data_IF_846031997238
#
_entry.id   IF_846031997238
#
_cell.length_a   1.000
_cell.length_b   1.000
_cell.length_c   1.000
_cell.angle_alpha   90.00
_cell.angle_beta   90.00
_cell.angle_gamma   90.00
#
_symmetry.space_group_name_H-M   'P 1'
#
loop_
_entity.id
_entity.type
_entity.pdbx_description
1 polymer ?
#
# COMPACT_ATOMS: atom_id res chain seq x y z
N UNK A 1 6.65 -15.98 -13.57
CA UNK A 1 5.82 -15.48 -12.77
C UNK A 1 5.34 -14.30 -13.37
N UNK A 2 3.57 -14.56 -13.96
CA UNK A 2 3.15 -13.56 -14.33
C UNK A 2 3.20 -12.20 -13.84
N UNK A 3 3.38 -10.91 -14.59
CA UNK A 3 4.05 -10.02 -13.70
C UNK A 3 2.34 -9.27 -13.37
N UNK A 4 2.60 -8.96 -11.75
CA UNK A 4 1.30 -8.21 -11.86
C UNK A 4 1.55 -6.89 -11.77
N UNK A 5 0.27 -6.15 -11.68
CA UNK A 5 0.37 -4.48 -11.58
C UNK A 5 -0.25 -4.06 -10.24
N UNK A 6 0.75 -3.51 -9.44
CA UNK A 6 0.89 -2.49 -8.20
C UNK A 6 0.42 -1.09 -8.27
N UNK A 7 -0.77 -0.62 -7.69
CA UNK A 7 -0.80 1.13 -7.84
C UNK A 7 -0.09 1.78 -6.24
N UNK A 8 0.56 2.03 -6.14
CA UNK A 8 1.28 2.95 -5.16
C UNK A 8 0.62 4.25 -5.01
N UNK A 9 0.15 4.70 -4.07
CA UNK A 9 -0.56 6.20 -3.51
C UNK A 9 0.38 6.28 -2.43
N UNK A 10 1.67 7.87 -2.74
CA UNK A 10 2.28 8.03 -1.93
C UNK A 10 1.81 9.48 -1.53
N UNK A 11 1.90 9.47 0.16
CA UNK A 11 1.45 10.34 1.01
C UNK A 11 2.76 11.22 1.20
N UNK A 12 3.92 11.41 0.53
CA UNK A 12 5.27 11.81 0.19
C UNK A 12 6.07 11.21 1.74
N UNK A 13 5.92 9.97 1.56
CA UNK A 13 6.37 8.88 2.67
C UNK A 13 7.50 8.21 1.70
N UNK A 14 8.82 8.47 2.45
CA UNK A 14 10.11 7.65 1.93
C UNK A 14 9.90 6.28 1.50
N UNK A 15 9.44 5.93 2.45
CA UNK A 15 8.75 4.13 2.55
C UNK A 15 8.38 3.82 1.12
N UNK A 16 7.26 4.97 0.84
CA UNK A 16 6.56 4.58 -0.51
C UNK A 16 7.44 4.45 -2.00
N UNK A 17 8.83 4.91 -2.23
CA UNK A 17 9.24 5.07 -3.41
C UNK A 17 10.26 3.83 -3.10
N UNK A 18 10.84 2.94 -1.87
CA UNK A 18 11.32 1.47 -1.54
C UNK A 18 10.68 0.53 -1.56
N UNK A 19 8.78 0.71 -1.62
CA UNK A 19 7.94 -0.21 -1.92
C UNK A 19 7.81 -0.75 -3.01
N UNK A 20 7.88 0.93 -4.07
CA UNK A 20 7.92 0.80 -5.41
C UNK A 20 8.97 -0.06 -6.17
N UNK A 21 10.02 0.02 -5.90
CA UNK A 21 11.11 -0.51 -6.12
C UNK A 21 11.73 -1.98 -5.66
N UNK A 22 11.46 -2.09 -4.68
CA UNK A 22 11.13 -3.46 -4.46
C UNK A 22 10.12 -4.50 -5.08
N UNK A 23 8.83 -3.77 -4.85
CA UNK A 23 8.06 -4.62 -6.47
C UNK A 23 8.36 -4.69 -7.45
N UNK A 24 8.90 -3.80 -8.00
CA UNK A 24 9.58 -3.61 -9.57
C UNK A 24 10.71 -4.32 -9.53
N UNK A 25 11.52 -4.75 -8.41
CA UNK A 25 12.62 -5.44 -8.76
C UNK A 25 12.32 -7.00 -8.58
N UNK A 26 11.48 -7.53 -7.60
CA UNK A 26 10.64 -8.92 -8.22
C UNK A 26 9.67 -9.08 -9.35
N UNK A 27 9.71 -8.00 -10.25
CA UNK A 27 9.13 -8.76 -11.29
C UNK A 27 8.03 -7.93 -11.71
N UNK A 28 6.95 -7.21 -10.76
CA UNK A 28 6.24 -6.71 -10.86
C UNK A 28 5.89 -5.02 -11.51
N UNK A 29 4.98 -4.31 -12.00
CA UNK A 29 5.24 -3.57 -12.90
C UNK A 29 4.46 -2.63 -11.85
N UNK A 30 4.57 -1.42 -11.56
CA UNK A 30 4.09 0.10 -10.51
C UNK A 30 3.90 1.10 -11.17
N UNK A 31 2.35 1.96 -10.78
CA UNK A 31 2.34 2.98 -11.16
C UNK A 31 1.90 3.34 -9.49
N UNK A 32 3.25 4.36 -9.74
CA UNK A 32 3.44 5.42 -8.53
C UNK A 32 2.49 6.53 -8.75
N UNK A 33 2.24 6.93 -7.77
CA UNK A 33 0.90 8.50 -7.22
C UNK A 33 1.51 9.09 -6.43
N UNK A 34 2.52 10.09 -6.83
CA UNK A 34 2.70 11.07 -5.73
C UNK A 34 2.38 12.68 -6.56
N UNK A 35 2.30 13.69 -5.55
CA UNK A 35 2.24 15.26 -6.26
C UNK A 35 3.54 15.63 -5.98
N UNK A 36 4.76 14.88 -5.39
CA UNK A 36 6.20 15.49 -5.82
C UNK A 36 7.05 15.20 -6.85
N UNK A 37 6.30 16.23 -8.26
CA UNK A 37 7.53 15.54 -9.73
C UNK A 37 8.81 15.23 -9.42
N UNK A 38 9.43 15.77 -8.51
CA UNK A 38 11.23 15.42 -8.32
C UNK A 38 11.08 13.97 -7.98
N UNK A 39 10.05 13.48 -6.70
CA UNK A 39 10.34 11.80 -6.69
C UNK A 39 9.81 11.45 -7.67
N UNK A 40 8.93 11.52 -8.18
CA UNK A 40 8.31 10.86 -8.96
C UNK A 40 9.27 10.97 -10.44
N UNK A 41 9.72 11.65 -11.04
CA UNK A 41 11.25 11.40 -12.06
C UNK A 41 11.70 10.78 -11.66
N UNK A 42 12.32 10.96 -10.08
CA UNK A 42 13.79 9.77 -9.92
C UNK A 42 13.63 9.11 -9.43
N UNK A 43 12.45 8.45 -9.34
CA UNK A 43 12.24 6.58 -9.32
C UNK A 43 11.68 6.00 -10.75
N UNK A 44 11.32 6.87 -11.66
CA UNK A 44 11.03 6.02 -13.05
C UNK A 44 11.96 6.45 -13.59
N UNK A 45 13.24 6.43 -13.47
CA UNK A 45 14.35 7.01 -13.85
C UNK A 45 15.08 6.01 -13.63
N UNK A 46 14.87 5.84 -12.37
CA UNK A 46 15.80 4.89 -11.62
C UNK A 46 15.49 3.27 -12.10
N UNK A 47 13.94 2.71 -11.93
CA UNK A 47 13.29 1.82 -11.93
C UNK A 47 12.47 1.42 -13.57
N UNK A 48 13.11 1.09 -14.08
CA UNK A 48 12.38 0.86 -15.42
C UNK A 48 10.54 -0.12 -15.58
N UNK A 49 10.60 -0.63 -14.98
CA UNK A 49 9.06 -0.97 -14.61
C UNK A 49 8.26 0.11 -13.55
N UNK A 50 8.60 1.03 -13.22
CA UNK A 50 7.99 1.69 -12.30
C UNK A 50 7.62 3.11 -13.24
N UNK A 51 6.21 3.17 -13.01
CA UNK A 51 5.07 4.40 -14.12
C UNK A 51 5.02 5.24 -13.26
N UNK A 52 5.79 6.45 -13.44
CA UNK A 52 5.55 7.63 -12.33
C UNK A 52 4.18 8.12 -13.46
N UNK A 53 3.20 8.82 -11.87
CA UNK A 53 1.75 9.50 -12.61
C UNK A 53 2.04 11.03 -11.77
N UNK A 54 1.56 11.91 -12.12
CA UNK A 54 1.29 12.95 -11.12
C UNK A 54 0.11 12.80 -10.51
N UNK A 55 -0.57 13.08 -9.45
CA UNK A 55 -1.19 12.79 -8.69
C UNK A 55 -1.42 13.24 -6.73
N UNK A 56 -2.26 14.11 -6.61
CA UNK A 56 -2.38 14.31 -5.36
C UNK A 56 -3.17 13.32 -4.95
N UNK A 57 -2.97 13.19 -3.73
CA UNK A 57 -3.09 11.94 -2.87
C UNK A 57 -4.62 11.91 -2.06
N UNK A 58 -4.75 13.57 -2.16
CA UNK A 58 -6.21 14.01 -1.40
C UNK A 58 -7.04 13.77 -2.68
N UNK A 59 -6.64 14.62 -3.60
CA UNK A 59 -7.97 14.57 -4.72
C UNK A 59 -8.46 13.19 -4.97
N UNK A 60 -9.23 12.80 -4.88
CA UNK A 60 -10.31 11.34 -5.16
C UNK A 60 -10.89 11.53 -6.49
N UNK A 61 -10.69 12.80 -7.28
CA UNK A 61 -11.25 12.67 -8.32
C UNK A 61 -10.01 12.46 -9.39
N UNK A 62 -8.82 12.79 -9.25
CA UNK A 62 -7.69 12.62 -9.65
C UNK A 62 -7.15 11.13 -9.31
N UNK A 63 -7.41 10.91 -8.45
CA UNK A 63 -7.05 9.63 -7.78
C UNK A 63 -7.86 8.30 -9.21
N UNK A 64 -9.23 8.60 -9.18
CA UNK A 64 -9.95 7.79 -10.00
C UNK A 64 -9.62 7.89 -11.59
N UNK A 65 -9.28 8.90 -12.08
CA UNK A 65 -8.78 9.16 -13.49
C UNK A 65 -7.51 7.78 -13.65
N UNK A 66 -6.80 8.43 -12.69
CA UNK A 66 -5.65 7.73 -12.64
C UNK A 66 -5.50 6.34 -12.58
N UNK A 67 -6.70 5.72 -11.66
CA UNK A 67 -7.20 4.13 -11.98
C UNK A 67 -7.61 3.77 -13.26
N UNK A 68 -8.69 4.73 -13.67
CA UNK A 68 -8.95 4.28 -15.01
C UNK A 68 -8.20 4.13 -15.80
N UNK A 69 -6.90 5.41 -16.08
CA UNK A 69 -6.40 5.57 -16.58
C UNK A 69 -4.79 4.02 -16.78
N UNK A 70 -4.51 4.06 -15.25
CA UNK A 70 -3.87 2.36 -15.35
C UNK A 70 -4.46 1.29 -15.86
N UNK A 71 -5.66 1.00 -15.85
CA UNK A 71 -6.60 -0.09 -16.13
C UNK A 71 -6.62 -0.14 -17.66
N UNK A 72 -6.68 0.71 -18.25
CA UNK A 72 -6.43 0.94 -19.73
C UNK A 72 -5.42 1.01 -20.31
N UNK A 73 -4.95 1.27 -20.17
CA UNK A 73 -3.17 2.05 -20.63
C UNK A 73 -2.03 1.08 -20.42
N UNK A 74 -2.16 0.12 -19.25
CA UNK A 74 -0.87 -0.97 -18.60
C UNK A 74 -1.91 -1.85 -17.90
N UNK A 75 -2.29 -2.20 -17.08
CA UNK A 75 -2.97 -3.80 -17.34
C UNK A 75 -3.94 -3.46 -16.03
N UNK A 76 -4.79 -4.57 -15.60
CA UNK A 76 -5.95 -4.76 -14.59
C UNK A 76 -4.97 -4.46 -13.27
N UNK A 77 -5.06 -4.18 -12.23
CA UNK A 77 -4.23 -4.03 -10.94
C UNK A 77 -4.68 -4.94 -10.10
N UNK A 78 -3.48 -5.58 -9.79
CA UNK A 78 -3.44 -6.60 -8.86
C UNK A 78 -3.75 -6.54 -7.43
N UNK A 79 -2.94 -5.14 -7.39
CA UNK A 79 -2.87 -4.56 -5.66
C UNK A 79 -2.98 -3.10 -5.70
N UNK A 80 -3.23 -2.52 -4.69
CA UNK A 80 -3.21 -0.81 -4.57
C UNK A 80 -2.22 -0.93 -2.99
N UNK A 81 -1.19 -0.31 -2.30
CA UNK A 81 -0.78 0.20 -1.26
C UNK A 81 -0.87 1.88 -1.49
N UNK A 82 -1.06 2.26 -0.64
CA UNK A 82 -1.93 3.13 0.07
C UNK A 82 -1.28 3.57 1.20
N UNK A 83 -0.02 4.55 1.31
CA UNK A 83 0.69 4.95 2.30
C UNK A 83 -0.13 5.99 3.37
N UNK A 84 -0.02 5.83 4.60
CA UNK A 84 -1.24 6.54 5.24
C UNK A 84 0.07 6.88 6.29
N UNK A 85 -0.03 8.78 6.83
CA UNK A 85 0.79 9.22 8.13
C UNK A 85 -0.42 8.71 8.91
N UNK A 86 0.26 8.74 10.27
CA UNK A 86 -0.56 8.18 11.75
C UNK A 86 -1.62 9.36 11.96
N UNK A 87 -0.89 10.40 11.57
CA UNK A 87 -2.16 11.77 11.81
C UNK A 87 -2.61 12.31 10.82
N UNK A 88 -3.00 11.68 9.68
CA UNK A 88 -4.33 11.21 8.70
C UNK A 88 -5.71 10.08 9.07
N UNK A 89 -5.12 9.25 9.92
CA UNK A 89 -6.25 8.80 10.76
C UNK A 89 -7.29 8.68 11.61
N UNK A 90 -8.31 9.55 11.82
CA UNK A 90 -9.56 9.81 12.09
C UNK A 90 -10.05 8.78 12.42
N UNK A 91 -10.47 8.65 14.30
CA UNK A 91 -11.41 7.22 14.40
C UNK A 91 -11.08 5.86 13.82
N UNK A 92 -9.90 5.79 13.67
CA UNK A 92 -9.83 4.05 12.80
C UNK A 92 -9.82 4.41 11.45
N UNK A 93 -10.69 5.45 10.84
CA UNK A 93 -10.78 5.60 9.40
C UNK A 93 -9.74 6.04 8.58
N UNK A 94 -9.65 5.02 7.52
CA UNK A 94 -8.34 5.29 6.39
C UNK A 94 -8.87 6.42 5.86
N UNK A 95 -7.86 7.59 4.95
CA UNK A 95 -8.36 9.06 4.47
C UNK A 95 -9.27 8.44 2.99
N UNK A 96 -8.77 7.55 2.29
CA UNK A 96 -9.28 6.72 1.30
C UNK A 96 -10.42 5.33 1.60
N UNK A 97 -11.33 5.39 1.70
CA UNK A 97 -12.35 4.10 2.13
C UNK A 97 -12.35 3.12 0.93
N UNK A 98 -12.62 1.89 1.49
CA UNK A 98 -12.37 1.03 0.53
C UNK A 98 -13.12 0.68 -0.64
N UNK A 99 -14.50 1.53 -0.46
CA UNK A 99 -16.18 1.53 -1.28
C UNK A 99 -14.78 2.49 -2.61
N UNK A 100 -14.00 3.42 -2.25
CA UNK A 100 -13.29 4.27 -3.67
C UNK A 100 -12.77 3.06 -4.06
N UNK A 101 -12.48 2.43 -4.19
CA UNK A 101 -11.73 1.57 -5.22
C UNK A 101 -12.64 0.53 -5.91
N UNK A 102 -13.60 0.95 -5.16
CA UNK A 102 -15.21 -0.21 -6.45
C UNK A 102 -14.76 0.06 -7.82
N UNK A 103 -14.25 1.26 -8.65
CA UNK A 103 -13.71 1.70 -9.17
C UNK A 103 -12.48 0.90 -10.58
N UNK A 104 -11.26 0.21 -9.47
CA UNK A 104 -10.48 -0.60 -9.55
C UNK A 104 -10.26 -2.07 -9.89
N UNK A 105 -11.92 -2.49 -9.73
CA UNK A 105 -12.33 -3.58 -9.56
C UNK A 105 -12.28 -4.23 -11.76
N UNK A 106 -12.10 -5.03 -12.10
CA UNK A 106 -12.07 -5.40 -13.27
C UNK A 106 -13.53 -5.77 -13.27
N UNK A 107 -14.63 -4.98 -14.09
CA UNK A 107 -15.62 -5.22 -14.64
C UNK A 107 -15.97 -6.23 -15.69
N UNK A 108 -16.34 -7.80 -15.08
CA UNK A 108 -16.47 -8.30 -16.35
C UNK A 108 -17.49 -7.89 -16.95
N UNK A 109 -17.62 -7.39 -18.07
CA UNK A 109 -18.34 -7.45 -19.09
C UNK A 109 -18.30 -9.30 -19.71
N UNK A 110 -19.72 -9.25 -19.69
CA UNK A 110 -19.92 -10.38 -20.62
C UNK A 110 -19.63 -11.62 -20.23
N UNK A 111 -20.13 -12.14 -19.46
CA UNK A 111 -20.88 -13.94 -19.63
C UNK A 111 -21.07 -14.82 -18.32
N UNK A 112 -22.40 -14.89 -18.13
CA UNK A 112 -23.09 -15.63 -17.59
C UNK A 112 -22.87 -17.46 -17.33
N UNK A 113 -21.57 -17.32 -18.06
CA UNK A 113 -20.89 -18.63 -18.13
C UNK A 113 -20.13 -19.29 -17.57
N UNK A 114 -18.77 -18.37 -16.87
CA UNK A 114 -17.60 -18.67 -16.37
C UNK A 114 -17.79 -18.23 -14.88
N UNK A 115 -18.02 -19.80 -13.95
CA UNK A 115 -18.05 -19.66 -12.79
C UNK A 115 -16.31 -19.60 -12.13
N UNK A 116 -15.33 -18.38 -12.81
CA UNK A 116 -14.09 -18.17 -12.59
C UNK A 116 -14.22 -17.03 -11.11
N UNK A 117 -14.14 -17.41 -9.65
CA UNK A 117 -13.85 -17.03 -8.18
C UNK A 117 -13.66 -15.52 -8.81
N UNK A 118 -14.63 -14.27 -8.80
CA UNK A 118 -13.94 -13.25 -9.25
C UNK A 118 -12.68 -12.59 -8.46
N UNK A 119 -11.56 -12.38 -9.18
CA UNK A 119 -10.47 -11.69 -8.54
C UNK A 119 -10.52 -10.53 -7.87
N UNK A 120 -10.66 -10.93 -6.51
CA UNK A 120 -10.20 -9.97 -5.29
C UNK A 120 -9.20 -8.97 -5.41
N UNK A 121 -9.79 -7.89 -4.99
CA UNK A 121 -8.54 -6.65 -4.99
C UNK A 121 -7.95 -6.44 -3.84
N UNK A 122 -6.76 -6.43 -4.05
CA UNK A 122 -5.61 -6.52 -2.74
C UNK A 122 -5.69 -4.32 -2.27
N UNK A 123 -5.92 -4.52 -1.27
CA UNK A 123 -5.74 -3.59 -0.53
C UNK A 123 -5.03 -3.28 0.86
N UNK A 124 -3.70 -2.88 0.38
CA UNK A 124 -3.05 -2.45 1.71
C UNK A 124 -2.24 -0.83 2.26
N UNK A 125 -2.88 -0.62 3.54
CA UNK A 125 -2.76 0.48 4.09
C UNK A 125 -1.70 0.74 4.75
N UNK A 126 -0.26 0.97 4.17
CA UNK A 126 0.91 1.03 4.84
C UNK A 126 1.03 2.01 5.67
N UNK A 127 0.97 2.14 6.94
CA UNK A 127 0.50 3.21 8.15
C UNK A 127 2.06 3.83 8.90
N UNK A 128 2.27 4.88 8.18
CA UNK A 128 3.52 5.20 9.30
C UNK A 128 3.79 6.12 10.23
N UNK A 129 4.33 5.69 11.38
CA UNK A 129 4.13 6.18 12.68
C UNK A 129 5.08 7.63 12.78
N UNK A 130 4.31 9.15 12.79
CA UNK A 130 4.86 10.22 12.67
C UNK A 130 5.54 10.81 14.17
N UNK A 131 5.71 9.55 15.14
CA UNK A 131 6.74 10.05 16.17
C UNK A 131 6.35 8.82 17.25
N UNK A 132 7.67 8.73 17.99
CA UNK A 132 7.27 7.39 19.05
C UNK A 132 6.57 8.29 20.35
N UNK A 133 5.78 9.25 20.12
CA UNK A 133 5.08 9.65 21.23
C UNK A 133 4.04 8.98 22.02
N UNK A 134 4.51 8.32 22.69
CA UNK A 134 3.83 6.66 23.58
C UNK A 134 3.19 5.39 22.72
N UNK A 135 4.30 4.54 23.12
CA UNK A 135 4.42 2.86 22.16
C UNK A 135 2.93 2.71 22.72
N UNK A 136 2.11 2.97 23.71
CA UNK A 136 0.50 2.78 23.87
C UNK A 136 -0.48 3.23 23.15
N UNK A 137 -0.19 4.11 22.04
CA UNK A 137 -0.38 4.74 21.31
C UNK A 137 -0.26 3.99 19.57
N UNK A 138 0.89 3.59 19.31
CA UNK A 138 0.73 2.62 18.25
C UNK A 138 0.28 1.56 18.69
N UNK A 139 0.47 0.56 19.87
CA UNK A 139 -0.33 -0.86 19.96
C UNK A 139 -1.72 -0.36 20.31
N UNK A 140 -2.45 0.62 20.78
CA UNK A 140 -3.76 1.07 20.64
C UNK A 140 -4.44 0.89 19.65
N UNK A 141 -3.48 1.90 18.51
CA UNK A 141 -4.02 1.84 17.01
C UNK A 141 -3.83 0.49 16.23
N UNK A 142 -2.75 -0.55 16.39
CA UNK A 142 -2.57 -2.07 16.04
C UNK A 142 -3.69 -2.80 16.86
N UNK A 143 -4.16 -2.91 18.01
CA UNK A 143 -5.38 -3.61 18.10
C UNK A 143 -6.46 -3.02 17.97
N UNK A 144 -6.76 -2.01 17.68
CA UNK A 144 -8.30 -1.52 16.83
C UNK A 144 -8.47 -1.58 15.67
N UNK A 145 -7.38 -1.86 15.19
CA UNK A 145 -7.16 -2.18 13.26
C UNK A 145 -7.35 -3.47 13.51
N UNK A 146 -6.55 -4.44 14.28
CA UNK A 146 -6.89 -6.14 14.72
C UNK A 146 -8.68 -6.49 14.76
N UNK A 147 -8.85 -5.67 15.95
CA UNK A 147 -10.50 -5.71 16.43
C UNK A 147 -11.40 -5.05 14.79
N UNK A 148 -11.10 -4.21 14.15
CA UNK A 148 -11.74 -3.63 12.83
C UNK A 148 -11.57 -4.76 11.89
N UNK A 149 -9.96 -5.68 11.64
CA UNK A 149 -9.92 -6.83 10.60
C UNK A 149 -10.92 -7.61 11.09
N UNK A 150 -11.56 -7.64 12.43
CA UNK A 150 -12.09 -9.14 13.07
C UNK A 150 -13.82 -8.40 12.26
N UNK A 151 -13.94 -7.67 12.57
CA UNK A 151 -15.33 -6.91 12.07
C UNK A 151 -15.60 -7.52 10.66
N UNK A 152 -16.42 -8.95 10.16
CA UNK A 152 -16.86 -9.57 9.85
C UNK A 152 -17.62 -8.81 8.65
N UNK A 153 -17.60 -7.50 8.52
CA UNK A 153 -17.99 -7.06 7.28
C UNK A 153 -17.56 -7.72 6.07
N UNK A 154 -18.58 -8.61 4.93
CA UNK A 154 -18.02 -8.98 3.93
C UNK A 154 -17.61 -7.68 3.08
N UNK A 155 -16.75 -7.65 2.66
CA UNK A 155 -16.07 -6.55 1.58
C UNK A 155 -16.43 -7.18 0.41
N UNK A 156 -17.24 -7.49 -0.05
CA UNK A 156 -18.01 -8.08 -1.46
C UNK A 156 -16.49 -7.93 -2.12
N UNK A 157 -15.28 -9.00 -2.46
CA UNK A 157 -14.58 -7.95 -3.04
C UNK A 157 -13.28 -7.38 -2.73
N UNK A 158 -12.80 -7.44 -1.82
CA UNK A 158 -11.54 -7.09 -1.59
C UNK A 158 -11.14 -7.10 -0.48
N UNK A 159 -9.81 -7.63 -0.83
CA UNK A 159 -9.21 -8.08 0.32
C UNK A 159 -8.05 -7.04 1.09
N UNK A 160 -8.34 -6.60 2.37
CA UNK A 160 -7.63 -5.66 3.21
C UNK A 160 -6.60 -5.36 3.92
N UNK A 161 -5.66 -4.74 4.08
CA UNK A 161 -4.21 -5.03 4.79
C UNK A 161 -3.78 -3.90 6.21
N UNK A 162 -3.84 -3.98 6.90
CA UNK A 162 -3.06 -2.95 7.41
C UNK A 162 -1.84 -3.21 7.97
N UNK A 163 -0.96 -2.41 7.62
CA UNK A 163 0.49 -2.97 7.89
C UNK A 163 1.18 -1.48 8.53
N UNK A 164 1.46 -1.64 10.11
CA UNK A 164 1.76 -0.04 10.83
C UNK A 164 3.38 -0.82 11.13
N UNK A 165 3.86 0.49 10.84
CA UNK A 165 5.50 0.46 10.70
C UNK A 165 5.93 1.69 11.56
N UNK A 166 6.53 1.24 11.97
CA UNK A 166 7.26 2.48 13.33
C UNK A 166 8.59 3.50 12.46
N UNK A 167 9.01 4.34 12.47
CA UNK A 167 10.17 4.75 11.86
C UNK A 167 10.72 5.38 12.98
N UNK A 168 11.96 4.73 13.63
CA UNK A 168 12.95 5.43 14.83
C UNK A 168 13.56 6.41 14.14
N UNK A 169 13.26 7.97 14.73
CA UNK A 169 13.52 9.21 14.26
C UNK A 169 14.87 9.46 15.67
N UNK A 170 15.05 8.33 16.24
CA UNK A 170 16.05 8.28 17.34
C UNK A 170 17.46 7.51 16.07
N UNK A 171 17.94 9.15 15.76
CA UNK A 171 18.97 8.71 15.34
C UNK A 171 19.28 9.91 14.31
N UNK A 172 19.09 11.24 14.42
CA UNK A 172 19.57 12.13 12.79
C UNK A 172 21.19 12.45 12.89
N UNK A 173 22.20 11.11 13.54
CA UNK A 173 22.98 11.27 13.59
C UNK A 173 23.54 10.34 13.00
N UNK A 174 22.59 9.10 12.47
CA UNK A 174 22.73 8.09 11.65
C UNK A 174 21.89 7.43 10.87
N UNK A 175 22.47 7.79 9.75
CA UNK A 175 21.96 7.79 7.93
C UNK A 175 21.40 6.52 8.11
N UNK A 176 22.66 5.82 7.73
CA UNK A 176 22.42 4.02 7.53
C UNK A 176 21.67 3.24 8.37
N UNK A 177 21.57 3.53 10.03
CA UNK A 177 20.40 2.75 10.34
C UNK A 177 19.20 3.08 10.29
N UNK A 178 18.93 4.25 10.13
CA UNK A 178 17.24 4.48 9.25
C UNK A 178 17.36 4.13 8.06
N UNK A 179 18.28 3.76 7.08
CA UNK A 179 18.10 3.49 5.75
C UNK A 179 17.68 1.93 6.21
N UNK A 180 18.73 1.44 6.59
CA UNK A 180 18.36 -0.61 6.99
C UNK A 180 17.19 -0.79 7.34
N UNK A 181 16.75 0.13 8.79
CA UNK A 181 15.25 -0.29 8.98
C UNK A 181 13.80 -0.21 8.19
N UNK A 182 14.19 0.77 7.40
CA UNK A 182 12.74 1.09 6.53
C UNK A 182 13.06 0.03 5.42
N UNK A 183 14.61 -0.19 4.82
CA UNK A 183 14.76 -1.16 4.13
C UNK A 183 14.16 -2.92 4.19
N UNK A 184 14.35 -3.26 5.58
CA UNK A 184 14.06 -4.58 5.85
C UNK A 184 12.56 -4.77 6.34
N UNK A 185 11.83 -3.72 6.46
CA UNK A 185 10.80 -3.00 6.64
C UNK A 185 9.74 -3.53 5.31
N UNK A 186 10.33 -3.02 4.23
CA UNK A 186 9.87 -2.65 3.19
C UNK A 186 9.82 -4.37 2.26
N UNK A 187 11.55 -5.09 2.50
CA UNK A 187 11.49 -6.47 2.57
C UNK A 187 10.24 -6.95 2.80
N UNK A 188 10.35 -7.43 3.97
CA UNK A 188 9.19 -8.33 4.92
C UNK A 188 7.94 -7.64 4.41
N UNK A 189 7.41 -6.66 3.58
CA UNK A 189 6.34 -6.36 3.16
C UNK A 189 6.14 -6.73 2.23
N UNK A 190 7.02 -6.53 1.32
CA UNK A 190 7.22 -7.28 -0.20
C UNK A 190 6.70 -8.86 -0.48
N UNK A 191 7.85 -9.39 0.65
CA UNK A 191 7.82 -10.68 0.73
C UNK A 191 6.54 -11.14 1.10
N UNK A 192 5.59 -10.69 2.02
CA UNK A 192 4.20 -10.62 2.79
C UNK A 192 3.16 -10.42 1.60
N UNK A 193 2.99 -9.19 0.56
CA UNK A 193 2.50 -8.68 -0.45
C UNK A 193 2.43 -9.68 -2.02
N UNK A 194 3.30 -10.56 -2.14
CA UNK A 194 3.87 -11.72 -3.07
C UNK A 194 3.90 -13.03 -2.37
N UNK A 195 3.50 -13.09 -0.92
CA UNK A 195 3.11 -14.78 -0.72
C UNK A 195 2.24 -15.22 -0.91
N UNK A 196 1.95 -16.85 -0.91
CA UNK A 196 0.34 -17.24 -0.75
C UNK A 196 -0.40 -17.29 0.26
N UNK A 197 0.44 -16.89 1.57
CA UNK A 197 -0.33 -16.55 3.08
C UNK A 197 -1.47 -15.56 2.73
N UNK A 198 -0.26 -14.57 2.40
CA UNK A 198 -1.47 -12.85 2.10
C UNK A 198 -2.61 -12.93 1.25
N UNK A 199 -2.53 -14.18 0.21
CA UNK A 199 -4.02 -14.46 -0.53
C UNK A 199 -5.02 -15.39 0.58
N UNK A 200 -4.37 -15.97 1.67
CA UNK A 200 -5.61 -16.94 2.47
C UNK A 200 -6.65 -16.11 3.48
N UNK A 201 -6.27 -14.65 3.76
CA UNK A 201 -6.48 -13.92 5.01
C UNK A 201 -7.42 -12.43 4.42
N UNK A 202 -8.93 -12.26 4.50
CA UNK A 202 -9.22 -11.07 3.73
C UNK A 202 -9.16 -10.28 4.69
N UNK A 203 -9.06 -10.05 5.94
CA UNK A 203 -8.56 -8.42 6.61
C UNK A 203 -7.43 -9.08 7.81
N UNK A 204 -6.37 -8.18 7.68
CA UNK A 204 -4.88 -8.64 8.42
C UNK A 204 -4.28 -7.36 8.82
N UNK A 205 -4.04 -7.05 10.66
CA UNK A 205 -3.33 -5.96 10.78
C UNK A 205 -1.93 -6.60 11.26
N UNK A 206 -0.57 -6.12 10.55
CA UNK A 206 0.92 -6.15 10.97
C UNK A 206 1.45 -5.07 11.57
N UNK A 207 2.24 -5.23 12.72
CA UNK A 207 3.41 -4.29 13.19
C UNK A 207 4.56 -4.89 13.08
N UNK A 208 5.12 -4.05 12.50
CA UNK A 208 7.18 -4.07 12.10
C UNK A 208 7.22 -3.52 13.54
N UNK A 209 8.12 -4.28 14.20
CA UNK A 209 8.66 -3.46 15.69
C UNK A 209 9.88 -3.37 14.67
N UNK A 210 10.92 -2.67 14.99
CA UNK A 210 12.54 -2.89 14.84
C UNK A 210 12.87 -2.92 16.91
N UNK A 211 13.01 -4.01 16.60
CA UNK A 211 13.79 -4.58 18.25
C UNK A 211 15.33 -4.33 17.86
N UNK A 212 15.39 -2.95 18.11
CA UNK A 212 16.81 -3.24 18.28
C UNK A 212 17.38 -4.84 20.16
N UNK A 213 17.06 -5.68 19.62
CA UNK A 213 17.95 -7.26 20.48
C UNK A 213 19.58 -7.14 20.09
#
# INVERSE_FOLDING_TARGET
>A
MDSQLYLVINTQQPLGQRISKRLAEKGNIVVYLTDDDQEGYAIAAEEPRVRYRYCSPKNQAMLAEEIEWTQRCVSLIDGIVVMVSESEIEDIRMPLDERFFSCARPQNTSSELSQEPLQELSITYVIVAQKPQAPDSLKALHLALCSRAHDDEKCNGFRVNYVLVSLNDKDEEDNDTTQSDIATSASNLTHYLTSQQAKAVHRQAFYFKNSSD
#
